data_IF_664967062876
#
_entry.id   IF_664967062876
#
_cell.length_a   1.000
_cell.length_b   1.000
_cell.length_c   1.000
_cell.angle_alpha   90.00
_cell.angle_beta   90.00
_cell.angle_gamma   90.00
#
_symmetry.space_group_name_H-M   'P 1'
#
loop_
_entity.id
_entity.type
_entity.pdbx_description
1 polymer ?
#
# COMPACT_ATOMS: atom_id res chain seq x y z
N UNK A 1 -1.74 -21.17 7.72
CA UNK A 1 -2.37 -20.06 7.47
C UNK A 1 -1.99 -19.46 6.00
N UNK A 2 -0.80 -19.09 5.47
CA UNK A 2 -0.53 -18.84 4.52
C UNK A 2 -0.18 -19.52 3.61
N UNK A 3 -0.01 -20.49 3.91
CA UNK A 3 0.10 -22.09 3.08
C UNK A 3 -1.09 -22.49 2.59
N UNK A 4 -2.48 -22.51 3.20
CA UNK A 4 -3.90 -22.81 2.83
C UNK A 4 -4.20 -22.08 2.11
N UNK A 5 -3.83 -21.10 2.28
CA UNK A 5 -4.26 -19.91 1.11
C UNK A 5 -3.88 -20.11 -0.44
N UNK A 6 -2.55 -20.31 -0.16
CA UNK A 6 -1.37 -20.23 -1.42
C UNK A 6 -1.75 -21.86 -2.14
N UNK A 7 -2.43 -22.99 -1.23
CA UNK A 7 -2.62 -24.09 -2.24
C UNK A 7 -3.97 -24.93 -2.85
N UNK A 8 -4.90 -23.23 -2.12
CA UNK A 8 -5.93 -23.19 -3.17
C UNK A 8 -5.64 -22.45 -4.15
N UNK A 9 -4.96 -21.75 -4.36
CA UNK A 9 -4.84 -20.54 -5.29
C UNK A 9 -3.83 -21.10 -6.77
N UNK A 10 -2.82 -22.25 -6.17
CA UNK A 10 -2.32 -22.68 -7.24
C UNK A 10 -2.05 -24.27 -7.51
N UNK A 11 -2.90 -25.17 -7.31
CA UNK A 11 -3.05 -26.72 -7.26
C UNK A 11 -2.27 -27.31 -7.95
N UNK A 12 -1.62 -27.01 -9.05
CA UNK A 12 -0.53 -27.57 -9.72
C UNK A 12 0.98 -27.29 -9.50
N UNK A 13 1.22 -26.95 -8.54
CA UNK A 13 2.79 -26.53 -8.35
C UNK A 13 3.03 -27.44 -7.00
N UNK A 14 3.45 -28.26 -7.01
CA UNK A 14 3.71 -29.03 -5.72
C UNK A 14 4.67 -28.53 -4.75
N UNK A 15 3.74 -29.22 -3.74
CA UNK A 15 4.27 -28.32 -2.64
C UNK A 15 6.28 -28.04 -2.20
N UNK A 16 6.87 -28.37 -2.44
CA UNK A 16 8.40 -28.38 -2.57
C UNK A 16 8.55 -27.03 -3.77
N UNK A 17 8.14 -26.96 -4.30
CA UNK A 17 8.37 -25.88 -5.67
C UNK A 17 8.03 -24.49 -4.95
N UNK A 18 6.72 -24.41 -4.54
CA UNK A 18 6.35 -23.25 -3.98
C UNK A 18 7.49 -22.77 -2.88
N UNK A 19 7.60 -23.36 -1.61
CA UNK A 19 8.71 -22.80 -0.77
C UNK A 19 10.10 -22.48 -1.16
N UNK A 20 10.08 -23.02 -2.26
CA UNK A 20 11.66 -22.81 -2.99
C UNK A 20 11.31 -21.50 -3.75
N UNK A 21 10.38 -21.16 -4.26
CA UNK A 21 10.10 -19.88 -5.34
C UNK A 21 9.77 -18.26 -4.55
N UNK A 22 9.67 -18.66 -2.95
CA UNK A 22 8.69 -17.57 -2.08
C UNK A 22 10.16 -17.43 -1.66
N UNK A 23 10.82 -18.41 -1.37
CA UNK A 23 11.88 -18.24 -0.39
C UNK A 23 13.16 -18.11 -0.95
N UNK A 24 13.34 -17.90 -2.61
CA UNK A 24 14.50 -17.34 -3.38
C UNK A 24 14.02 -15.65 -3.24
N UNK A 25 13.03 -15.66 -3.82
CA UNK A 25 12.31 -14.23 -3.59
C UNK A 25 12.57 -13.15 -2.89
N UNK A 26 12.11 -13.76 -1.75
CA UNK A 26 11.93 -13.28 -0.27
C UNK A 26 13.77 -12.93 0.18
N UNK A 27 14.55 -13.88 -0.22
CA UNK A 27 15.74 -13.71 0.26
C UNK A 27 16.54 -12.88 -0.49
N UNK A 28 16.25 -12.47 -1.74
CA UNK A 28 16.58 -11.56 -3.04
C UNK A 28 16.30 -10.41 -2.74
N UNK A 29 14.98 -9.95 -2.41
CA UNK A 29 14.50 -8.98 -1.89
C UNK A 29 14.75 -8.05 -0.53
N UNK A 30 15.28 -9.60 0.35
CA UNK A 30 15.84 -9.20 2.01
C UNK A 30 17.32 -8.87 1.68
N UNK A 31 17.99 -9.26 0.80
CA UNK A 31 19.43 -9.34 0.75
C UNK A 31 19.81 -8.13 0.34
N UNK A 32 19.14 -7.55 -0.68
CA UNK A 32 19.38 -6.05 -1.67
C UNK A 32 19.20 -5.33 -0.60
N UNK A 33 18.18 -5.24 0.84
CA UNK A 33 17.39 -4.67 2.24
C UNK A 33 18.33 -4.35 3.25
N UNK A 34 19.03 -5.53 3.09
CA UNK A 34 19.63 -6.16 4.15
C UNK A 34 21.01 -5.55 4.50
N UNK A 35 22.16 -5.16 3.18
CA UNK A 35 22.66 -4.86 3.40
C UNK A 35 23.56 -3.10 3.24
N UNK A 36 22.13 -2.60 3.69
CA UNK A 36 22.13 -1.38 3.49
C UNK A 36 21.44 -0.27 4.93
N UNK A 37 20.49 -1.59 5.33
CA UNK A 37 20.37 -0.66 7.05
C UNK A 37 21.23 -0.67 7.70
N UNK A 38 22.54 -1.56 7.88
CA UNK A 38 23.63 -1.17 8.58
C UNK A 38 24.22 -0.01 8.82
N UNK A 39 24.28 0.59 7.15
CA UNK A 39 24.76 1.53 6.46
C UNK A 39 23.82 2.82 6.90
N UNK A 40 22.39 2.81 6.87
CA UNK A 40 21.71 3.56 7.40
C UNK A 40 21.59 4.11 8.61
N UNK A 41 21.38 3.22 9.70
CA UNK A 41 21.64 3.28 11.18
C UNK A 41 23.22 3.89 11.03
N UNK A 42 24.33 3.39 11.10
CA UNK A 42 24.98 4.34 11.03
C UNK A 42 25.61 5.96 10.73
N UNK A 43 24.92 6.25 9.60
CA UNK A 43 24.35 7.67 8.87
C UNK A 43 23.52 8.57 9.78
N UNK A 44 22.42 7.55 10.15
CA UNK A 44 21.48 7.54 11.29
C UNK A 44 22.42 8.14 12.86
N UNK A 45 23.30 7.76 13.14
CA UNK A 45 23.95 7.97 14.15
C UNK A 45 24.83 8.60 13.85
N UNK A 46 25.35 9.31 12.75
CA UNK A 46 26.50 10.12 12.93
C UNK A 46 25.63 11.48 12.13
N UNK A 47 24.50 11.77 11.71
CA UNK A 47 23.87 13.04 11.12
C UNK A 47 22.94 13.34 12.27
N UNK A 48 21.76 12.58 12.67
CA UNK A 48 20.64 12.25 13.24
C UNK A 48 19.40 12.37 12.08
N UNK A 49 18.67 13.38 12.05
CA UNK A 49 17.61 13.08 11.41
C UNK A 49 17.38 13.86 9.78
N UNK A 50 18.87 14.25 9.42
CA UNK A 50 18.81 14.78 8.50
C UNK A 50 18.60 14.02 7.39
N UNK A 51 17.63 14.03 6.82
CA UNK A 51 17.08 12.87 5.06
C UNK A 51 18.20 13.64 4.45
N UNK A 52 18.14 14.99 3.98
CA UNK A 52 18.90 15.80 2.61
C UNK A 52 20.07 15.03 2.52
N UNK A 53 21.12 14.76 3.61
CA UNK A 53 22.61 14.76 4.05
C UNK A 53 22.52 13.17 3.64
N UNK A 54 21.72 12.19 4.58
CA UNK A 54 21.73 11.17 3.91
C UNK A 54 21.06 10.66 3.24
N UNK A 55 20.48 11.25 2.52
CA UNK A 55 19.64 10.57 1.10
C UNK A 55 20.88 10.66 0.11
N UNK A 56 21.93 11.79 0.23
CA UNK A 56 23.17 12.70 -0.62
C UNK A 56 24.03 11.38 -0.41
N UNK A 57 24.38 10.75 0.61
CA UNK A 57 25.71 9.72 1.02
C UNK A 57 24.75 8.23 0.67
N UNK A 58 23.37 8.15 0.78
CA UNK A 58 22.96 6.87 0.22
C UNK A 58 22.61 7.22 -1.56
N UNK A 59 22.94 7.82 -2.06
CA UNK A 59 22.67 8.19 -3.76
C UNK A 59 21.03 8.04 -3.79
N UNK A 60 20.10 8.40 -2.61
CA UNK A 60 18.71 7.85 -2.79
C UNK A 60 17.72 8.65 -2.31
N UNK A 61 16.64 9.67 -2.89
CA UNK A 61 16.31 10.34 -2.59
C UNK A 61 15.71 10.41 -0.99
N UNK A 62 15.80 11.23 -0.20
CA UNK A 62 15.42 11.73 1.23
C UNK A 62 14.05 11.43 1.96
N UNK A 63 13.30 11.48 0.88
CA UNK A 63 11.68 10.54 1.41
C UNK A 63 12.07 9.12 1.29
N UNK A 64 12.43 8.45 0.40
CA UNK A 64 12.89 6.91 0.50
C UNK A 64 13.21 6.72 1.92
N UNK A 65 14.31 7.57 1.28
CA UNK A 65 15.42 6.60 3.24
C UNK A 65 14.70 7.05 4.40
N UNK A 66 13.90 8.37 4.48
CA UNK A 66 13.29 8.35 6.14
C UNK A 66 11.70 7.18 6.03
N UNK A 67 11.51 6.84 5.06
CA UNK A 67 10.47 5.98 4.64
C UNK A 67 11.03 4.61 5.24
N UNK A 68 12.47 4.43 4.52
CA UNK A 68 12.82 3.66 5.06
C UNK A 68 13.51 2.96 6.58
N UNK A 69 13.64 4.07 7.00
CA UNK A 69 14.03 4.44 8.41
C UNK A 69 13.11 4.06 9.17
N UNK A 70 11.83 4.92 9.24
CA UNK A 70 10.56 4.90 9.97
C UNK A 70 10.06 3.27 9.82
N UNK A 71 10.07 2.38 8.39
CA UNK A 71 9.79 0.82 8.42
C UNK A 71 10.79 0.03 9.61
N UNK A 72 11.90 0.30 9.61
CA UNK A 72 12.60 -0.53 10.10
C UNK A 72 12.68 -0.46 11.74
N UNK A 73 12.20 0.95 12.12
CA UNK A 73 12.25 1.15 13.82
C UNK A 73 10.79 0.27 14.04
N UNK A 74 9.42 0.43 13.23
CA UNK A 74 8.07 0.06 13.27
C UNK A 74 8.53 -1.54 13.27
N UNK A 75 9.03 -2.06 13.00
CA UNK A 75 9.71 -3.35 12.56
C UNK A 75 10.48 -4.09 14.03
N UNK A 76 11.46 -3.20 14.21
CA UNK A 76 12.02 -3.66 15.68
C UNK A 76 11.26 -3.27 16.86
N UNK A 77 10.12 -2.27 16.55
CA UNK A 77 9.04 -2.29 17.84
C UNK A 77 8.28 -3.81 17.89
N UNK A 78 7.76 -3.83 16.63
CA UNK A 78 7.10 -5.18 16.66
C UNK A 78 7.55 -6.47 17.27
N UNK A 79 9.15 -6.90 16.70
CA UNK A 79 9.86 -7.73 17.07
C UNK A 79 10.26 -7.58 18.32
N UNK A 80 10.12 -6.26 19.35
CA UNK A 80 10.69 -6.33 20.52
C UNK A 80 9.53 -6.69 21.21
N UNK A 81 8.08 -6.54 20.82
CA UNK A 81 7.10 -6.83 21.70
C UNK A 81 6.59 -8.24 21.39
N UNK A 82 7.38 -8.89 20.54
CA UNK A 82 6.97 -10.50 20.61
C UNK A 82 7.66 -11.34 21.99
N UNK A 83 8.45 -10.48 22.44
CA UNK A 83 9.65 -11.92 23.56
C UNK A 83 9.49 -11.22 25.29
N UNK A 84 8.30 -10.51 25.62
CA UNK A 84 8.36 -9.94 26.57
C UNK A 84 7.02 -11.01 27.46
N UNK A 85 6.52 -11.62 26.88
CA UNK A 85 5.47 -12.18 27.55
C UNK A 85 6.25 -14.29 27.75
N UNK A 86 7.18 -14.40 28.28
CA UNK A 86 8.21 -15.17 29.16
C UNK A 86 8.86 -14.66 30.13
N UNK A 87 8.76 -15.75 31.85
CA UNK A 87 9.66 -15.62 32.60
C UNK A 87 10.13 -14.03 33.16
N UNK A 88 9.26 -14.36 34.33
CA UNK A 88 9.62 -14.14 35.59
C UNK A 88 10.97 -13.56 36.08
N UNK A 89 10.76 -12.76 36.78
CA UNK A 89 12.23 -11.95 37.58
C UNK A 89 12.79 -13.07 38.88
N UNK A 90 14.27 -12.87 39.01
CA UNK A 90 15.14 -11.86 39.29
C UNK A 90 16.21 -11.87 38.92
N UNK A 91 17.05 -10.37 39.31
CA UNK A 91 18.44 -10.67 39.55
C UNK A 91 19.26 -9.99 38.61
N UNK A 92 20.36 -8.97 39.23
CA UNK A 92 21.63 -8.44 38.78
C UNK A 92 21.59 -7.44 37.81
N UNK A 93 21.65 -5.92 38.26
CA UNK A 93 22.74 -5.26 37.10
C UNK A 93 22.65 -4.65 35.70
N UNK A 94 22.01 -3.87 35.33
CA UNK A 94 22.57 -2.55 35.08
C UNK A 94 21.59 -1.73 34.90
N UNK A 95 22.44 -0.23 35.21
CA UNK A 95 21.54 1.09 34.85
C UNK A 95 22.31 1.43 33.52
N UNK A 96 21.08 1.23 32.91
CA UNK A 96 21.44 2.16 31.38
C UNK A 96 20.47 3.02 31.85
N UNK A 97 20.84 4.60 32.69
CA UNK A 97 19.80 5.65 32.05
C UNK A 97 19.77 6.20 30.91
N UNK A 98 18.65 5.57 29.99
CA UNK A 98 18.41 6.43 28.90
C UNK A 98 17.95 7.86 29.44
N UNK A 99 18.79 8.56 29.31
CA UNK A 99 18.42 10.21 29.27
C UNK A 99 16.80 10.56 28.69
N UNK A 100 16.18 10.76 29.17
CA UNK A 100 15.01 11.43 28.38
C UNK A 100 15.40 12.51 27.82
N UNK A 101 15.80 12.50 26.48
CA UNK A 101 15.65 13.44 25.63
C UNK A 101 14.36 14.22 25.12
N UNK A 102 13.93 15.02 26.11
CA UNK A 102 12.82 15.77 26.37
C UNK A 102 13.22 17.28 25.00
N UNK A 103 12.96 16.54 23.50
CA UNK A 103 13.12 17.36 22.52
C UNK A 103 12.51 18.08 22.04
N UNK A 104 12.52 19.58 22.01
CA UNK A 104 11.14 20.56 21.36
C UNK A 104 10.20 20.12 20.42
N UNK A 105 9.48 20.04 20.79
CA UNK A 105 7.73 19.96 20.17
C UNK A 105 7.53 21.29 19.40
N UNK A 106 8.43 20.85 18.27
CA UNK A 106 7.23 21.47 17.02
C UNK A 106 6.76 20.72 16.28
N UNK A 107 5.59 19.75 17.07
CA UNK A 107 4.47 18.79 16.13
C UNK A 107 4.64 19.58 14.77
N UNK A 108 4.73 18.36 13.67
CA UNK A 108 4.20 18.27 12.34
C UNK A 108 2.78 19.18 12.60
N UNK A 109 2.27 19.92 12.07
CA UNK A 109 1.02 20.55 12.21
C UNK A 109 0.06 19.65 11.39
N UNK A 110 0.58 18.63 10.60
CA UNK A 110 -0.31 17.95 9.70
C UNK A 110 -0.43 16.63 10.62
N UNK A 111 0.73 16.00 11.09
CA UNK A 111 0.62 14.68 12.09
C UNK A 111 -0.55 14.78 13.19
N UNK A 112 -1.37 16.06 13.92
CA UNK A 112 -2.12 16.34 14.54
C UNK A 112 -3.10 15.84 13.65
N UNK A 113 -3.34 16.16 12.47
CA UNK A 113 -4.45 15.81 11.81
C UNK A 113 -4.60 14.95 11.50
N UNK A 114 -3.41 14.02 10.58
CA UNK A 114 -3.40 12.46 10.71
C UNK A 114 -4.05 11.86 11.83
N UNK A 115 -3.48 12.02 12.49
CA UNK A 115 -4.08 11.48 14.17
C UNK A 115 -5.16 11.47 14.27
N UNK A 116 -5.86 12.54 14.43
CA UNK A 116 -7.75 13.16 14.00
C UNK A 116 -8.06 12.40 13.07
N UNK A 117 -7.73 12.66 12.13
CA UNK A 117 -8.50 11.73 10.97
C UNK A 117 -8.50 10.15 11.07
N UNK A 118 -7.23 9.45 11.49
CA UNK A 118 -7.37 7.56 11.41
C UNK A 118 -8.40 7.55 13.07
N UNK A 119 -8.07 8.35 14.04
CA UNK A 119 -8.98 8.30 15.27
C UNK A 119 -10.43 8.34 15.17
N UNK A 120 -10.94 9.02 14.16
CA UNK A 120 -12.37 9.21 13.73
C UNK A 120 -12.97 8.27 12.69
N UNK A 121 -12.11 8.09 12.17
CA UNK A 121 -12.32 6.47 11.02
C UNK A 121 -12.45 5.50 11.77
N UNK A 122 -11.33 4.93 12.44
CA UNK A 122 -11.44 3.86 13.71
C UNK A 122 -12.66 3.81 14.45
N UNK A 123 -13.18 4.66 14.68
CA UNK A 123 -14.25 4.80 15.62
C UNK A 123 -15.23 4.88 14.80
N UNK A 124 -15.68 4.85 13.59
CA UNK A 124 -16.57 5.16 12.55
C UNK A 124 -16.64 3.57 12.71
N UNK A 125 -15.78 2.57 12.47
CA UNK A 125 -15.34 1.49 11.67
C UNK A 125 -15.76 0.66 12.86
N UNK A 126 -15.03 0.97 14.16
CA UNK A 126 -15.90 -0.31 15.02
C UNK A 126 -16.69 -0.39 15.66
N UNK A 127 -17.98 0.79 15.33
CA UNK A 127 -19.28 0.91 15.36
C UNK A 127 -20.09 0.39 14.42
N UNK A 128 -19.16 -0.39 13.34
CA UNK A 128 -19.89 -1.49 12.15
C UNK A 128 -19.86 -0.73 10.83
N UNK A 129 -20.35 0.88 11.25
CA UNK A 129 -20.38 1.84 9.92
C UNK A 129 -19.49 1.88 8.77
N UNK A 130 -20.05 2.53 7.97
CA UNK A 130 -19.44 2.58 6.50
C UNK A 130 -18.51 4.15 6.97
N UNK A 131 -17.55 4.31 6.64
CA UNK A 131 -16.65 5.49 6.93
C UNK A 131 -17.90 6.58 6.07
N UNK A 132 -18.38 7.45 6.93
CA UNK A 132 -19.23 9.03 6.49
C UNK A 132 -17.81 10.06 6.79
N UNK A 133 -16.95 10.51 5.25
CA UNK A 133 -16.22 11.24 5.01
C UNK A 133 -16.24 12.57 5.47
N UNK A 134 -17.81 13.08 5.34
CA UNK A 134 -18.20 14.34 5.63
C UNK A 134 -18.39 14.43 7.39
N UNK A 135 -18.30 14.09 7.70
CA UNK A 135 -18.41 13.59 9.35
C UNK A 135 -16.92 13.68 9.88
N UNK A 136 -16.36 13.19 9.32
CA UNK A 136 -14.51 13.14 9.70
C UNK A 136 -14.15 14.56 9.57
N UNK A 137 -14.47 15.27 8.26
CA UNK A 137 -14.13 16.30 8.00
C UNK A 137 -14.77 17.61 8.73
N UNK A 138 -15.63 17.14 9.41
CA UNK A 138 -16.53 17.76 10.64
C UNK A 138 -15.68 17.77 11.42
N UNK A 139 -15.41 16.38 12.05
CA UNK A 139 -14.76 16.44 13.57
C UNK A 139 -13.21 16.86 13.43
N UNK A 140 -12.32 16.55 12.33
CA UNK A 140 -11.06 16.98 11.94
C UNK A 140 -10.75 18.78 11.84
N UNK A 141 -12.07 19.27 11.38
CA UNK A 141 -11.88 20.58 10.72
C UNK A 141 -10.62 20.69 9.60
N UNK A 142 -10.65 19.60 8.68
CA UNK A 142 -10.48 19.61 7.25
C UNK A 142 -11.73 19.36 6.09
N UNK A 143 -10.58 20.05 5.16
CA UNK A 143 -11.91 19.06 4.27
C UNK A 143 -11.82 17.96 3.64
N UNK A 144 -12.92 17.41 2.73
CA UNK A 144 -12.81 15.86 3.21
C UNK A 144 -11.97 15.50 2.26
N UNK A 145 -11.50 16.02 0.87
CA UNK A 145 -10.16 14.98 0.17
C UNK A 145 -8.93 15.60 1.23
N UNK A 146 -9.02 15.71 1.69
CA UNK A 146 -7.41 16.22 2.61
C UNK A 146 -7.36 15.15 3.71
N UNK A 147 -9.01 14.95 3.83
CA UNK A 147 -8.89 14.08 4.92
C UNK A 147 -8.37 12.12 4.17
N UNK A 148 -9.50 12.23 3.33
CA UNK A 148 -8.84 10.89 2.21
C UNK A 148 -7.31 10.84 2.29
N UNK A 149 -6.78 11.87 1.51
CA UNK A 149 -5.31 11.84 1.24
C UNK A 149 -4.53 11.75 2.57
N UNK A 150 -5.03 11.87 3.62
CA UNK A 150 -3.75 11.65 4.65
C UNK A 150 -4.19 10.63 5.79
N UNK A 151 -5.47 9.78 5.41
CA UNK A 151 -6.28 8.94 6.25
C UNK A 151 -5.19 7.52 6.13
N UNK A 152 -4.71 7.01 6.95
CA UNK A 152 -3.67 5.92 6.67
C UNK A 152 -3.72 4.34 7.47
N UNK A 153 -5.49 4.51 7.53
CA UNK A 153 -6.20 3.14 8.44
C UNK A 153 -6.52 2.37 7.25
N UNK A 154 -5.91 1.43 7.53
CA UNK A 154 -5.91 0.08 6.52
C UNK A 154 -6.73 -1.32 8.02
N UNK A 155 -7.62 -1.15 7.83
CA UNK A 155 -8.07 -1.63 8.98
C UNK A 155 -8.61 -3.33 9.53
N UNK A 156 -7.73 -4.09 7.82
CA UNK A 156 -7.77 -5.25 7.77
C UNK A 156 -8.85 -5.84 7.62
N UNK A 157 -9.79 -5.12 7.04
CA UNK A 157 -10.79 -5.62 6.42
C UNK A 157 -10.70 -5.22 5.20
N UNK A 158 -11.41 -6.48 4.54
CA UNK A 158 -10.72 -6.91 2.79
C UNK A 158 -11.38 -5.28 2.19
N UNK A 159 -10.63 -4.72 2.08
CA UNK A 159 -10.73 -3.98 0.77
C UNK A 159 -11.16 -4.52 -0.99
N UNK A 160 -12.10 -4.19 -1.39
CA UNK A 160 -12.56 -4.78 -2.32
C UNK A 160 -10.72 -4.88 -3.36
N UNK A 161 -10.64 -6.13 -3.81
CA UNK A 161 -9.90 -6.26 -4.90
C UNK A 161 -10.37 -6.82 -6.08
N UNK A 162 -9.61 -6.13 -7.04
CA UNK A 162 -9.70 -6.18 -8.68
C UNK A 162 -9.28 -7.60 -8.58
N UNK A 163 -10.78 -8.43 -9.74
CA UNK A 163 -10.74 -9.78 -10.10
C UNK A 163 -11.57 -9.26 -11.71
N UNK A 164 -10.92 -9.61 -12.26
CA UNK A 164 -11.39 -9.64 -13.60
C UNK A 164 -12.80 -10.63 -14.55
N UNK A 165 -13.11 -11.10 -13.24
CA UNK A 165 -14.62 -12.01 -13.56
C UNK A 165 -15.52 -10.92 -12.84
N UNK A 166 -15.48 -10.21 -11.93
CA UNK A 166 -16.55 -9.93 -10.75
C UNK A 166 -16.22 -8.05 -10.96
N UNK A 167 -15.46 -7.49 -12.00
CA UNK A 167 -14.76 -6.32 -12.50
C UNK A 167 -15.93 -6.04 -13.08
N UNK A 168 -16.94 -4.67 -12.68
CA UNK A 168 -17.81 -4.01 -13.87
C UNK A 168 -17.17 -2.50 -13.98
N UNK A 169 -17.43 -2.06 -15.13
CA UNK A 169 -17.07 -0.52 -15.98
C UNK A 169 -17.74 0.75 -14.74
N UNK A 170 -18.67 0.62 -14.46
CA UNK A 170 -19.69 1.29 -13.25
C UNK A 170 -18.58 1.56 -12.40
N UNK A 171 -17.92 0.87 -11.64
CA UNK A 171 -16.89 1.01 -10.59
C UNK A 171 -15.93 2.03 -11.07
N UNK A 172 -15.13 1.78 -12.28
CA UNK A 172 -14.40 1.97 -12.66
C UNK A 172 -14.85 3.39 -13.19
N UNK A 173 -16.05 3.88 -13.87
CA UNK A 173 -16.83 5.36 -13.86
C UNK A 173 -16.66 5.89 -12.69
N UNK A 174 -17.13 5.75 -11.86
CA UNK A 174 -17.19 6.32 -10.47
C UNK A 174 -15.74 6.90 -9.92
N UNK A 175 -14.68 5.81 -10.32
CA UNK A 175 -13.40 6.56 -9.64
C UNK A 175 -13.00 7.64 -10.84
N UNK A 176 -13.39 6.85 -11.53
CA UNK A 176 -12.94 8.66 -13.18
C UNK A 176 -13.77 9.84 -12.64
N UNK A 177 -15.22 9.61 -12.51
CA UNK A 177 -15.91 10.61 -11.88
C UNK A 177 -14.69 11.63 -10.88
N UNK A 178 -14.81 10.73 -9.37
CA UNK A 178 -14.20 10.84 -8.28
C UNK A 178 -12.51 11.92 -8.63
N UNK A 179 -12.23 11.03 -9.97
CA UNK A 179 -10.69 11.67 -9.73
C UNK A 179 -10.64 13.32 -10.82
N UNK A 180 -11.67 12.99 -11.62
CA UNK A 180 -11.81 14.49 -12.68
C UNK A 180 -12.24 15.41 -11.08
N UNK A 181 -13.26 15.36 -10.34
CA UNK A 181 -13.76 16.46 -9.68
C UNK A 181 -13.22 16.38 -8.63
N UNK A 182 -11.91 15.79 -8.27
CA UNK A 182 -10.93 16.54 -7.02
C UNK A 182 -9.46 16.47 -7.46
N UNK A 183 -9.38 15.65 -8.45
CA UNK A 183 -7.80 15.78 -9.51
C UNK A 183 -7.59 16.47 -10.61
N UNK A 184 -8.55 17.71 -10.68
CA UNK A 184 -8.02 18.07 -12.27
C UNK A 184 -6.81 17.94 -13.05
N UNK A 185 -6.95 18.04 -14.86
CA UNK A 185 -5.54 18.28 -15.03
C UNK A 185 -5.13 19.30 -14.45
N UNK A 186 -3.77 19.23 -14.59
CA UNK A 186 -2.62 18.39 -14.74
C UNK A 186 -2.30 17.73 -13.41
N UNK A 187 -3.07 18.38 -12.76
CA UNK A 187 -3.09 17.27 -11.06
C UNK A 187 -2.76 15.46 -11.11
N UNK A 188 -1.93 15.39 -10.77
CA UNK A 188 -1.68 13.87 -10.72
C UNK A 188 -2.41 13.20 -9.36
N UNK A 189 -3.34 12.35 -9.94
CA UNK A 189 -4.70 11.75 -8.92
C UNK A 189 -3.42 11.54 -7.72
N UNK A 190 -4.20 11.50 -6.41
CA UNK A 190 -3.91 11.04 -5.15
C UNK A 190 -4.61 9.34 -4.74
N UNK A 191 -3.79 8.19 -5.34
CA UNK A 191 -4.86 7.05 -5.10
C UNK A 191 -4.84 6.58 -4.12
N UNK A 192 -3.95 7.11 -2.94
CA UNK A 192 -4.69 6.73 -0.83
C UNK A 192 -6.28 7.48 -1.10
N UNK A 193 -6.42 8.84 -1.61
CA UNK A 193 -7.82 9.55 -1.34
C UNK A 193 -8.78 8.42 -2.04
N UNK A 194 -8.06 8.23 -3.67
CA UNK A 194 -9.19 7.22 -4.24
C UNK A 194 -9.60 5.68 -3.55
N UNK A 195 -8.66 5.51 -3.06
CA UNK A 195 -8.79 3.80 -2.76
C UNK A 195 -9.39 4.00 -0.87
N UNK A 196 -9.59 5.56 -0.53
CA UNK A 196 -9.98 5.43 1.17
C UNK A 196 -11.40 5.74 0.83
N UNK A 197 -11.81 6.60 -0.54
CA UNK A 197 -13.33 6.58 -1.04
C UNK A 197 -13.77 5.93 -1.52
N UNK A 198 -13.36 4.98 -2.51
CA UNK A 198 -13.81 3.69 -3.07
C UNK A 198 -14.12 2.35 -2.49
N UNK A 199 -13.05 2.43 -1.01
CA UNK A 199 -13.29 0.89 -0.32
C UNK A 199 -12.28 0.10 -1.32
N UNK A 200 -11.49 0.89 -2.30
CA UNK A 200 -10.82 -0.66 -3.10
C UNK A 200 -8.68 -0.50 -2.57
N UNK A 201 -8.34 -1.61 -2.89
CA UNK A 201 -6.43 -1.54 -2.25
C UNK A 201 -6.10 -0.33 -3.61
N UNK A 202 -5.27 0.19 -3.33
CA UNK A 202 -4.35 1.25 -3.65
C UNK A 202 -4.23 0.76 -5.03
N UNK A 203 -3.17 -0.57 -5.14
CA UNK A 203 -2.78 -1.10 -5.92
C UNK A 203 -3.78 -0.97 -7.59
N UNK A 204 -5.18 -1.61 -6.61
CA UNK A 204 -6.30 -1.83 -7.58
C UNK A 204 -6.65 -0.86 -8.40
N UNK A 205 -6.55 0.60 -7.63
CA UNK A 205 -7.29 2.26 -8.14
C UNK A 205 -6.30 2.31 -9.30
N UNK A 206 -4.93 1.89 -9.06
CA UNK A 206 -3.73 2.38 -9.91
C UNK A 206 -4.11 1.32 -11.05
N UNK A 207 -4.55 0.37 -10.99
CA UNK A 207 -4.32 -1.03 -12.08
C UNK A 207 -5.51 -0.38 -13.14
N UNK A 208 -7.07 -0.45 -12.34
CA UNK A 208 -7.90 0.27 -13.21
C UNK A 208 -8.07 1.40 -13.96
N UNK A 209 -7.26 2.49 -13.35
CA UNK A 209 -6.90 3.86 -13.85
C UNK A 209 -5.72 3.64 -15.02
N UNK A 210 -4.73 2.78 -15.04
CA UNK A 210 -4.58 2.18 -16.51
C UNK A 210 -5.76 1.36 -17.36
N UNK A 211 -6.14 0.65 -16.66
CA UNK A 211 -6.94 -0.21 -18.28
C UNK A 211 -8.03 1.06 -18.61
N UNK A 212 -8.65 2.01 -17.81
CA UNK A 212 -9.21 3.26 -18.27
C UNK A 212 -8.57 3.60 -19.50
N UNK A 213 -7.03 4.29 -19.34
CA UNK A 213 -6.40 4.89 -20.50
C UNK A 213 -6.01 4.16 -21.18
N UNK A 214 -6.46 3.22 -21.11
CA UNK A 214 -5.95 1.72 -22.40
C UNK A 214 -4.31 1.23 -22.23
N UNK A 215 -4.10 1.56 -21.15
CA UNK A 215 -2.60 0.94 -20.68
C UNK A 215 -2.78 -0.42 -20.21
N UNK A 216 -2.44 -1.39 -20.97
CA UNK A 216 -2.52 -2.85 -20.46
C UNK A 216 -1.34 -3.26 -20.24
N UNK A 217 -0.94 -3.60 -18.99
CA UNK A 217 0.40 -5.05 -18.69
C UNK A 217 0.02 -6.38 -19.65
N UNK A 218 0.54 -6.27 -20.32
CA UNK A 218 0.28 -7.95 -20.99
C UNK A 218 1.03 -9.28 -20.56
N UNK A 219 0.33 -9.45 -19.74
CA UNK A 219 0.65 -10.98 -18.88
C UNK A 219 0.01 -11.97 -19.70
N UNK A 220 0.80 -13.48 -19.21
CA UNK A 220 0.39 -14.20 -20.06
C UNK A 220 -1.23 -14.48 -20.00
N UNK A 221 -1.43 -14.28 -18.44
CA UNK A 221 -2.86 -14.58 -18.32
C UNK A 221 -3.48 -13.80 -18.84
N UNK A 222 -3.75 -12.53 -19.52
CA UNK A 222 -4.33 -11.51 -20.45
C UNK A 222 -4.73 -12.29 -21.53
N UNK A 223 -2.92 -12.89 -22.16
CA UNK A 223 -3.07 -12.98 -23.46
C UNK A 223 -4.00 -14.39 -23.55
N UNK A 224 -3.50 -15.56 -22.49
CA UNK A 224 -4.69 -16.90 -22.24
C UNK A 224 -6.25 -15.95 -22.60
N UNK A 225 -6.25 -15.27 -22.05
CA UNK A 225 -8.07 -14.78 -22.08
C UNK A 225 -8.51 -14.25 -23.42
N UNK A 226 -7.50 -13.78 -23.99
CA UNK A 226 -8.02 -13.23 -25.03
C UNK A 226 -7.83 -14.24 -26.23
N UNK A 227 -7.34 -15.28 -26.14
CA UNK A 227 -7.11 -16.36 -27.07
C UNK A 227 -7.97 -17.32 -26.64
N UNK A 228 -8.96 -17.72 -25.04
CA UNK A 228 -10.05 -18.22 -25.06
C UNK A 228 -11.14 -17.18 -25.56
N UNK A 229 -11.29 -15.92 -25.19
CA UNK A 229 -12.31 -15.31 -25.40
C UNK A 229 -12.45 -15.50 -27.21
N UNK A 230 -11.44 -15.54 -27.77
CA UNK A 230 -11.25 -15.05 -29.60
C UNK A 230 -11.54 -16.84 -29.79
N UNK A 231 -11.36 -17.96 -28.96
CA UNK A 231 -11.78 -19.48 -29.54
C UNK A 231 -13.55 -19.58 -29.35
N UNK A 232 -14.16 -18.65 -28.62
CA UNK A 232 -15.49 -18.85 -27.97
C UNK A 232 -15.84 -17.40 -29.08
N UNK A 233 -15.75 -17.29 -30.05
CA UNK A 233 -15.93 -16.55 -31.52
C UNK A 233 -16.26 -15.00 -31.33
N UNK A 234 -15.74 -14.46 -30.04
CA UNK A 234 -15.59 -12.72 -30.40
C UNK A 234 -14.46 -12.35 -31.08
N UNK A 235 -15.16 -11.22 -31.54
CA UNK A 235 -13.78 -10.14 -32.49
C UNK A 235 -12.85 -9.85 -31.65
N UNK A 236 -11.85 -9.19 -31.95
CA UNK A 236 -10.59 -8.54 -31.42
C UNK A 236 -11.42 -7.00 -31.03
N UNK A 237 -12.35 -6.22 -31.46
CA UNK A 237 -12.84 -5.33 -31.04
C UNK A 237 -13.79 -5.20 -29.81
N UNK A 238 -14.31 -6.32 -30.10
CA UNK A 238 -15.48 -6.94 -28.34
C UNK A 238 -14.42 -6.98 -27.27
N UNK A 239 -13.66 -7.81 -27.78
CA UNK A 239 -12.54 -8.48 -26.83
C UNK A 239 -11.78 -7.04 -26.33
N UNK A 240 -11.73 -6.46 -27.21
CA UNK A 240 -10.36 -4.87 -26.62
C UNK A 240 -11.42 -3.61 -25.73
N UNK A 241 -12.79 -4.19 -26.09
CA UNK A 241 -13.39 -3.57 -25.16
C UNK A 241 -14.13 -4.08 -23.81
N UNK A 242 -14.23 -5.57 -23.42
CA UNK A 242 -14.03 -6.41 -22.31
C UNK A 242 -12.64 -5.94 -21.62
N UNK A 243 -11.50 -5.68 -22.07
CA UNK A 243 -10.10 -5.63 -21.45
C UNK A 243 -9.88 -4.25 -21.04
N UNK A 244 -10.67 -3.26 -22.18
CA UNK A 244 -10.49 -1.69 -21.59
C UNK A 244 -11.46 -0.82 -22.72
N UNK A 245 -12.09 -0.14 -22.15
CA UNK A 245 -12.92 1.05 -22.94
C UNK A 245 -12.45 1.86 -23.92
N UNK A 246 -10.99 2.15 -23.78
CA UNK A 246 -10.19 2.72 -24.52
C UNK A 246 -8.83 1.95 -25.30
N UNK A 247 -8.87 0.62 -25.11
CA UNK A 247 -8.33 -0.28 -26.42
C UNK A 247 -8.49 -0.40 -27.23
N UNK A 248 -7.28 -0.29 -28.38
CA UNK A 248 -7.54 -0.34 -29.83
C UNK A 248 -7.38 -1.96 -29.77
N UNK A 249 -8.61 -2.37 -31.10
CA UNK A 249 -8.89 -3.56 -31.09
C UNK A 249 -7.64 -4.17 -31.74
N UNK A 250 -6.48 -2.83 -32.70
CA UNK A 250 -4.99 -3.49 -32.91
C UNK A 250 -4.14 -3.86 -32.17
N UNK A 251 -4.24 -3.76 -30.93
CA UNK A 251 -3.58 -4.33 -29.57
C UNK A 251 -3.89 -5.52 -29.26
N UNK A 252 -4.84 -5.99 -29.40
CA UNK A 252 -5.46 -7.52 -29.30
C UNK A 252 -5.34 -8.76 -29.95
N UNK A 253 -5.44 -8.03 -31.38
CA UNK A 253 -5.19 -8.57 -32.83
C UNK A 253 -3.09 -9.38 -32.81
#
# INVERSE_FOLDING_TARGET
FVEDVVARKYPYIGKHKIIGIIGITLKAKRAVVARDIDGLKKLVDTHGDDWEIIGREMGTAPDIVKSLWLSHLQFAKTAGASRDSAATSPDGTDKVKYHQNQELGIADPLQGHVDATNLEVQRQLSQGHQVDWAQVSQAVGLDVLKCLEICQVDNGRARWTYDPDTFSWEMADRMKAFIADNYPAPATPNFRAVSNYMWINRDDCIHMSNLLQGNIVWTDEIKARVVDMHSKGMRFKDISKQLSPNLSAQKVA
#
